data_IF_684529951187
#
_entry.id   IF_684529951187
#
_cell.length_a   1.000
_cell.length_b   1.000
_cell.length_c   1.000
_cell.angle_alpha   90.00
_cell.angle_beta   90.00
_cell.angle_gamma   90.00
#
_symmetry.space_group_name_H-M   'P 1'
#
loop_
_entity.id
_entity.type
_entity.pdbx_description
1 polymer ?
#
# COMPACT_ATOMS: atom_id res chain seq x y z
N UNK A 1 -13.28 -18.77 -8.56
CA UNK A 1 -13.46 -18.08 -9.68
C UNK A 1 -11.92 -17.71 -10.09
N UNK A 2 -11.44 -17.25 -9.50
CA UNK A 2 -10.26 -16.29 -10.40
C UNK A 2 -8.95 -17.09 -9.99
N UNK A 3 -8.70 -17.97 -9.70
CA UNK A 3 -7.48 -19.11 -10.12
C UNK A 3 -7.46 -19.61 -11.45
N UNK A 4 -8.35 -19.78 -12.65
CA UNK A 4 -8.32 -20.35 -13.77
C UNK A 4 -8.31 -19.24 -14.47
N UNK A 5 -7.60 -17.78 -14.60
CA UNK A 5 -7.99 -17.02 -15.75
C UNK A 5 -7.99 -17.27 -17.52
N UNK A 6 -7.59 -18.54 -17.55
CA UNK A 6 -8.07 -19.01 -18.88
C UNK A 6 -9.14 -19.22 -19.45
N UNK A 7 -10.35 -19.75 -18.19
CA UNK A 7 -11.62 -19.74 -18.91
C UNK A 7 -12.73 -18.47 -18.49
N UNK A 8 -11.85 -17.63 -18.00
CA UNK A 8 -13.08 -16.20 -17.59
C UNK A 8 -12.59 -15.32 -17.97
N UNK A 9 -13.73 -14.99 -19.19
CA UNK A 9 -14.34 -14.24 -21.04
C UNK A 9 -14.60 -12.89 -19.94
N UNK A 10 -14.58 -11.78 -20.77
CA UNK A 10 -15.16 -11.16 -20.13
C UNK A 10 -16.50 -10.72 -19.67
N UNK A 11 -17.67 -11.58 -20.31
CA UNK A 11 -18.98 -11.88 -19.83
C UNK A 11 -19.18 -11.92 -18.27
N UNK A 12 -17.95 -13.12 -18.61
CA UNK A 12 -17.85 -13.59 -16.55
C UNK A 12 -17.37 -12.57 -16.08
N UNK A 13 -16.26 -12.19 -15.77
CA UNK A 13 -15.60 -10.70 -15.46
C UNK A 13 -17.08 -9.71 -14.46
N UNK A 14 -18.17 -9.92 -15.77
CA UNK A 14 -19.30 -8.49 -16.10
C UNK A 14 -20.39 -9.26 -14.86
N UNK A 15 -20.52 -10.58 -14.94
CA UNK A 15 -21.45 -11.17 -14.44
C UNK A 15 -21.34 -11.09 -12.47
N UNK A 16 -19.95 -11.69 -12.74
CA UNK A 16 -19.48 -11.66 -11.53
C UNK A 16 -19.65 -10.30 -10.45
N UNK A 17 -19.27 -9.14 -11.03
CA UNK A 17 -19.29 -7.97 -10.60
C UNK A 17 -20.44 -7.54 -10.38
N UNK A 18 -21.53 -7.54 -11.73
CA UNK A 18 -22.93 -6.98 -11.01
C UNK A 18 -23.59 -7.76 -9.71
N UNK A 19 -22.77 -9.28 -9.79
CA UNK A 19 -23.57 -10.25 -8.50
C UNK A 19 -23.09 -9.82 -6.94
N UNK A 20 -21.33 -9.46 -7.46
CA UNK A 20 -21.14 -8.86 -6.11
C UNK A 20 -21.77 -7.63 -5.53
N UNK A 21 -21.37 -6.18 -6.52
CA UNK A 21 -22.04 -5.35 -6.00
C UNK A 21 -23.34 -5.21 -6.03
N UNK A 22 -24.31 -5.88 -6.41
CA UNK A 22 -25.92 -5.81 -5.95
C UNK A 22 -25.98 -6.88 -4.67
N UNK A 23 -25.12 -7.57 -4.11
CA UNK A 23 -25.19 -7.77 -2.48
C UNK A 23 -24.47 -6.99 -1.34
N UNK A 24 -23.27 -6.54 -1.85
CA UNK A 24 -22.52 -5.86 -0.89
C UNK A 24 -22.64 -4.14 -1.45
N UNK A 25 -22.88 -3.80 -2.22
CA UNK A 25 -22.64 -2.50 -2.37
C UNK A 25 -23.28 -1.02 -1.47
N UNK A 26 -24.47 -2.03 -0.75
CA UNK A 26 -25.60 -0.80 0.32
C UNK A 26 -24.86 -1.18 1.41
N UNK A 27 -23.83 -2.21 1.77
CA UNK A 27 -23.26 -2.18 3.04
C UNK A 27 -21.90 -1.05 3.51
N UNK A 28 -22.60 -0.30 5.05
CA UNK A 28 -21.45 0.35 5.11
C UNK A 28 -19.75 0.30 5.39
N UNK A 29 -19.78 -1.23 5.44
CA UNK A 29 -18.71 -2.00 5.86
C UNK A 29 -18.10 -1.98 4.44
N UNK A 30 -18.32 -2.39 3.26
CA UNK A 30 -17.53 -2.12 2.44
C UNK A 30 -17.27 -0.79 2.14
N UNK A 31 -16.22 -0.07 2.29
CA UNK A 31 -15.22 1.25 1.96
C UNK A 31 -14.51 1.22 0.61
N UNK A 32 -14.15 0.59 -0.45
CA UNK A 32 -13.16 0.62 -1.52
C UNK A 32 -13.51 -0.86 -2.25
N UNK A 33 -13.67 -0.84 -3.30
CA UNK A 33 -14.24 -1.28 -4.66
C UNK A 33 -12.65 -1.39 -4.89
N UNK A 34 -11.66 -2.99 -4.57
CA UNK A 34 -10.29 -2.99 -5.07
C UNK A 34 -10.35 -3.87 -6.26
N UNK A 35 -10.62 -3.59 -7.18
CA UNK A 35 -10.96 -4.33 -8.51
C UNK A 35 -10.02 -5.64 -8.53
N UNK A 36 -8.71 -5.77 -8.01
CA UNK A 36 -8.02 -6.89 -7.98
C UNK A 36 -6.67 -6.62 -7.05
N UNK A 37 -6.30 -7.39 -6.55
CA UNK A 37 -4.99 -7.65 -5.99
C UNK A 37 -3.70 -7.76 -6.91
N UNK A 38 -2.82 -7.01 -7.01
CA UNK A 38 -1.75 -7.34 -8.22
C UNK A 38 -2.21 -7.25 -9.50
N UNK A 39 -2.86 -5.98 -9.60
CA UNK A 39 -3.86 -6.30 -11.46
C UNK A 39 -3.10 -6.14 -12.51
N UNK A 40 -1.76 -6.28 -12.24
CA UNK A 40 -0.64 -6.06 -13.75
C UNK A 40 -0.47 -7.81 -13.98
N UNK A 41 -1.14 -8.40 -13.11
CA UNK A 41 -1.29 -9.73 -13.29
C UNK A 41 -2.28 -10.80 -14.52
N UNK A 42 -3.33 -9.34 -14.91
CA UNK A 42 -4.33 -9.79 -16.44
C UNK A 42 -3.50 -9.28 -17.48
N UNK A 43 -3.73 -9.77 -18.51
CA UNK A 43 -4.69 -11.18 -18.14
C UNK A 43 -4.32 -12.51 -18.00
N UNK A 44 -2.95 -12.70 -17.67
CA UNK A 44 -2.16 -14.30 -18.24
C UNK A 44 -1.39 -14.68 -16.89
N UNK A 45 -1.73 -14.00 -15.97
CA UNK A 45 -1.42 -14.20 -14.35
C UNK A 45 0.24 -14.29 -14.37
N UNK A 46 0.85 -13.36 -15.59
CA UNK A 46 2.70 -12.92 -15.61
C UNK A 46 2.36 -11.48 -14.78
N UNK A 47 3.27 -11.38 -13.80
CA UNK A 47 3.39 -10.67 -13.30
C UNK A 47 4.54 -9.20 -13.68
N UNK A 48 4.22 -8.58 -14.50
CA UNK A 48 4.88 -7.28 -15.22
C UNK A 48 4.05 -6.05 -15.14
N UNK A 49 4.74 -5.32 -15.84
CA UNK A 49 3.62 -4.11 -16.22
C UNK A 49 3.69 -4.28 -17.78
N UNK A 50 1.65 -4.23 -18.17
CA UNK A 50 1.27 -4.35 -19.17
C UNK A 50 0.39 -3.26 -19.21
N UNK A 51 0.58 -2.37 -20.36
CA UNK A 51 -0.49 -1.54 -20.64
C UNK A 51 -2.24 -1.99 -20.82
N UNK A 52 -2.12 -3.22 -21.20
CA UNK A 52 -3.38 -3.89 -21.31
C UNK A 52 -4.12 -4.21 -19.92
N UNK A 53 -3.50 -3.94 -18.80
CA UNK A 53 -3.77 -4.32 -17.58
C UNK A 53 -4.65 -3.24 -16.79
N UNK A 54 -3.48 -1.90 -17.30
CA UNK A 54 -4.66 -0.60 -17.20
C UNK A 54 -5.60 -0.08 -17.66
N UNK A 55 -5.50 -0.38 -19.01
CA UNK A 55 -6.68 -0.53 -19.75
C UNK A 55 -8.37 -1.61 -19.18
N UNK A 56 -7.93 -2.41 -19.17
CA UNK A 56 -8.74 -3.35 -18.33
C UNK A 56 -9.19 -2.53 -16.78
N UNK A 57 -7.79 -1.96 -16.15
CA UNK A 57 -8.25 -1.48 -14.68
C UNK A 57 -9.97 -0.29 -15.06
N UNK A 58 -9.48 0.50 -16.26
CA UNK A 58 -10.09 1.68 -16.48
C UNK A 58 -11.68 1.13 -17.18
N UNK A 59 -11.49 0.12 -17.93
CA UNK A 59 -12.64 -1.22 -18.19
C UNK A 59 -13.92 -1.25 -17.16
N UNK A 60 -13.06 -1.70 -16.64
CA UNK A 60 -13.70 -2.56 -15.53
C UNK A 60 -14.25 -1.37 -13.97
N UNK A 61 -13.10 -0.38 -14.39
CA UNK A 61 -13.62 0.68 -13.15
C UNK A 61 -14.76 1.45 -13.31
N UNK A 62 -14.82 2.09 -14.56
CA UNK A 62 -15.66 2.86 -15.50
C UNK A 62 -17.33 1.87 -15.44
N UNK A 63 -17.63 0.32 -15.06
CA UNK A 63 -18.58 -0.90 -15.31
C UNK A 63 -18.54 -0.42 -13.33
N UNK A 64 -17.91 -0.48 -12.65
CA UNK A 64 -18.13 -0.50 -11.27
C UNK A 64 -18.68 0.63 -11.16
N UNK A 65 -18.26 1.94 -11.61
CA UNK A 65 -18.95 3.36 -11.26
C UNK A 65 -19.81 3.51 -12.14
N UNK A 66 -20.41 3.20 -13.14
CA UNK A 66 -21.90 3.22 -13.13
C UNK A 66 -23.32 2.26 -12.87
N UNK A 67 -22.65 1.37 -12.26
CA UNK A 67 -23.48 0.46 -11.67
C UNK A 67 -23.74 0.05 -9.81
N UNK A 68 -22.59 1.05 -9.36
CA UNK A 68 -22.45 0.74 -8.05
C UNK A 68 -23.06 1.93 -7.21
N UNK A 69 -24.52 1.96 -6.88
CA UNK A 69 -25.19 3.56 -6.89
C UNK A 69 -24.52 4.15 -5.81
N UNK A 70 -23.73 3.44 -4.57
CA UNK A 70 -23.54 4.05 -3.16
C UNK A 70 -22.34 4.65 -3.19
N UNK A 71 -21.04 4.69 -4.35
CA UNK A 71 -20.04 5.25 -4.54
C UNK A 71 -19.12 5.36 -3.90
N UNK A 72 -18.67 4.13 -3.48
CA UNK A 72 -17.45 3.65 -2.98
C UNK A 72 -16.18 3.83 -4.15
N UNK A 73 -14.96 4.69 -3.53
CA UNK A 73 -13.82 4.20 -4.24
C UNK A 73 -13.60 3.45 -5.04
N UNK A 74 -13.22 3.51 -6.16
CA UNK A 74 -13.01 2.50 -6.79
C UNK A 74 -11.15 2.58 -6.99
N UNK A 75 -10.45 1.57 -6.49
CA UNK A 75 -8.75 1.18 -6.41
C UNK A 75 -8.29 0.05 -7.13
N UNK A 76 -7.10 0.21 -7.30
CA UNK A 76 -6.54 -0.86 -8.10
C UNK A 76 -4.68 -1.24 -7.26
N UNK A 77 -4.77 -2.44 -6.73
CA UNK A 77 -3.82 -2.85 -5.59
C UNK A 77 -2.59 -3.39 -6.92
N UNK A 78 -1.42 -2.52 -6.79
CA UNK A 78 -0.38 -2.97 -7.66
C UNK A 78 0.32 -3.58 -7.31
N UNK A 79 1.41 -4.06 -8.15
CA UNK A 79 2.77 -5.26 -8.38
C UNK A 79 3.79 -4.53 -8.32
N UNK A 80 4.27 -4.11 -9.91
CA UNK A 80 5.12 -2.82 -10.41
C UNK A 80 4.59 -1.88 -10.00
N UNK A 81 5.46 -0.92 -9.52
CA UNK A 81 5.85 0.90 -9.08
C UNK A 81 5.81 1.64 -10.43
N UNK A 82 6.54 1.07 -11.22
CA UNK A 82 6.53 1.86 -12.64
C UNK A 82 5.77 0.75 -13.61
N UNK A 83 5.21 2.40 -14.76
CA UNK A 83 5.42 3.96 -14.79
C UNK A 83 4.47 4.37 -13.72
N UNK A 84 4.77 5.63 -13.15
CA UNK A 84 3.94 6.36 -12.25
C UNK A 84 1.94 6.35 -12.47
N UNK A 85 1.65 6.52 -11.56
CA UNK A 85 0.11 6.13 -11.72
C UNK A 85 -0.45 6.97 -12.27
N UNK A 86 0.04 8.66 -12.22
CA UNK A 86 -1.10 9.33 -13.25
C UNK A 86 -0.17 9.04 -14.84
N UNK A 87 0.60 8.44 -15.28
CA UNK A 87 0.79 7.95 -16.80
C UNK A 87 -0.01 7.12 -16.79
N UNK A 88 0.00 5.70 -16.08
CA UNK A 88 -1.35 4.64 -16.11
C UNK A 88 -2.32 4.92 -16.91
N UNK A 89 -3.06 6.26 -15.50
CA UNK A 89 -4.45 6.28 -15.67
C UNK A 89 -4.80 7.75 -17.06
N UNK A 90 -3.40 8.41 -17.27
CA UNK A 90 -4.25 9.42 -17.80
C UNK A 90 -5.22 9.46 -19.11
N UNK A 91 -5.14 8.47 -19.63
CA UNK A 91 -6.55 7.80 -20.40
C UNK A 91 -7.80 8.10 -19.89
N UNK A 92 -7.96 8.16 -18.06
CA UNK A 92 -9.31 7.71 -18.58
C UNK A 92 -9.11 8.71 -16.81
N UNK A 93 -8.71 10.27 -16.60
CA UNK A 93 -8.67 10.51 -15.25
C UNK A 93 -9.95 10.41 -14.45
N UNK A 94 -9.72 10.27 -13.20
CA UNK A 94 -11.07 10.19 -12.16
C UNK A 94 -11.87 8.98 -12.24
N UNK A 95 -11.48 7.68 -13.19
CA UNK A 95 -12.11 6.30 -13.13
C UNK A 95 -11.71 5.36 -11.93
N UNK A 96 -10.15 5.57 -11.33
CA UNK A 96 -9.48 5.10 -10.36
C UNK A 96 -9.40 6.20 -9.12
N UNK A 97 -9.70 6.03 -8.28
CA UNK A 97 -9.85 7.10 -7.31
C UNK A 97 -9.01 6.44 -6.38
N UNK A 98 -8.48 5.74 -5.97
CA UNK A 98 -7.30 5.35 -5.04
C UNK A 98 -6.22 4.11 -5.70
N UNK A 99 -5.10 4.40 -5.08
CA UNK A 99 -4.12 3.02 -5.59
C UNK A 99 -3.77 2.59 -3.73
N UNK A 100 -4.11 1.59 -3.96
CA UNK A 100 -3.44 0.59 -2.67
C UNK A 100 -2.46 0.30 -3.18
N UNK A 101 -1.57 0.83 -2.54
CA UNK A 101 0.23 0.67 -2.97
C UNK A 101 1.06 -0.35 -2.18
N UNK A 102 1.79 -0.74 -3.29
CA UNK A 102 2.68 -2.00 -3.38
C UNK A 102 3.88 -1.90 -3.00
N UNK A 103 5.03 -1.58 -1.72
CA UNK A 103 6.77 -1.68 -2.31
C UNK A 103 6.99 -2.18 -0.90
N UNK A 104 8.17 -3.38 -0.96
CA UNK A 104 8.41 -3.82 0.56
C UNK A 104 9.95 -3.51 0.70
N UNK A 105 10.12 -2.36 0.30
CA UNK A 105 11.43 -1.31 0.69
C UNK A 105 12.88 -2.53 0.58
N UNK A 106 13.94 -2.47 1.31
CA UNK A 106 14.92 -3.61 1.60
C UNK A 106 14.75 -4.93 2.21
N UNK A 107 15.16 -5.81 1.88
CA UNK A 107 14.59 -7.39 2.02
C UNK A 107 16.00 -8.17 2.63
N UNK A 108 17.52 -7.79 2.21
CA UNK A 108 18.12 -8.54 2.12
C UNK A 108 18.78 -8.61 3.87
N UNK A 109 19.15 -9.74 4.27
CA UNK A 109 19.69 -9.87 5.18
C UNK A 109 20.74 -8.98 5.95
N UNK A 110 21.03 -8.32 5.88
CA UNK A 110 21.76 -7.54 6.43
C UNK A 110 20.57 -5.73 6.53
N UNK A 111 19.67 -5.69 5.63
CA UNK A 111 19.20 -4.49 5.63
C UNK A 111 17.50 -4.07 5.80
N UNK A 112 16.90 -5.56 6.19
CA UNK A 112 15.16 -5.85 6.17
C UNK A 112 14.86 -5.25 7.08
N UNK A 113 15.34 -5.27 7.92
CA UNK A 113 15.28 -4.51 9.50
C UNK A 113 14.80 -2.75 9.10
N UNK A 114 15.31 -2.81 8.18
CA UNK A 114 15.44 -0.79 7.51
C UNK A 114 14.21 -0.42 6.96
N UNK A 115 13.36 -1.38 6.29
CA UNK A 115 12.81 -1.14 4.97
C UNK A 115 12.70 -0.23 4.29
N UNK A 116 13.77 0.10 3.89
CA UNK A 116 14.79 1.17 3.30
C UNK A 116 14.21 1.59 1.89
N UNK A 117 13.63 3.09 1.44
CA UNK A 117 13.38 3.85 0.17
C UNK A 117 11.55 3.32 -0.36
N UNK A 118 11.25 2.74 1.11
CA UNK A 118 9.61 2.96 0.62
C UNK A 118 9.14 4.31 0.42
N UNK A 119 10.06 5.46 1.45
CA UNK A 119 8.85 6.82 0.76
C UNK A 119 9.80 7.09 -0.52
N UNK A 120 10.95 7.09 -1.14
CA UNK A 120 11.13 7.17 -2.11
C UNK A 120 10.32 6.65 -3.75
N UNK A 121 10.01 5.52 -3.06
CA UNK A 121 8.96 4.74 -4.36
C UNK A 121 7.65 5.04 -4.11
N UNK A 122 6.90 5.36 -3.45
CA UNK A 122 5.45 5.79 -3.09
C UNK A 122 5.76 6.90 -3.63
N UNK A 123 6.92 8.41 -3.65
CA UNK A 123 7.01 9.51 -3.98
C UNK A 123 7.01 9.17 -5.66
N UNK A 124 8.31 8.62 -5.83
CA UNK A 124 8.41 8.32 -7.10
C UNK A 124 6.83 7.97 -8.20
N UNK A 125 5.83 6.94 -7.81
CA UNK A 125 5.39 5.90 -8.44
C UNK A 125 4.01 6.75 -8.30
N UNK A 126 3.79 7.95 -7.42
CA UNK A 126 2.62 8.69 -7.13
C UNK A 126 2.88 10.09 -7.84
N UNK A 127 4.10 10.15 -8.43
CA UNK A 127 4.57 11.42 -9.34
C UNK A 127 3.28 11.56 -10.02
N UNK A 128 2.72 13.22 -9.87
CA UNK A 128 1.51 13.92 -10.28
C UNK A 128 0.06 13.18 -9.88
N UNK A 129 0.41 12.13 -9.19
CA UNK A 129 -0.87 11.37 -8.80
C UNK A 129 -2.01 12.06 -8.59
N UNK A 130 -3.10 12.54 -8.89
CA UNK A 130 -4.63 12.99 -7.91
C UNK A 130 -5.62 13.06 -7.41
N UNK A 131 -5.25 11.15 -7.04
CA UNK A 131 -6.42 10.46 -6.24
C UNK A 131 -5.68 10.72 -4.77
N UNK A 132 -6.27 9.35 -4.05
CA UNK A 132 -6.21 9.00 -2.75
C UNK A 132 -4.93 8.23 -2.72
N UNK A 133 -3.86 7.56 -1.92
CA UNK A 133 -3.53 6.76 -2.06
C UNK A 133 -3.48 5.91 -0.77
N UNK A 134 -3.71 4.53 -0.41
CA UNK A 134 -3.09 3.62 0.86
C UNK A 134 -1.92 2.74 0.67
N UNK A 135 -1.20 3.00 1.84
CA UNK A 135 0.09 1.98 1.22
C UNK A 135 -0.44 0.59 2.16
N UNK A 136 -0.85 -0.22 1.05
CA UNK A 136 -1.50 -1.27 1.41
C UNK A 136 -0.73 -2.19 1.23
N UNK A 137 0.44 -2.72 1.08
CA UNK A 137 1.53 -3.92 1.29
C UNK A 137 2.98 -3.42 1.41
N UNK A 138 2.99 -3.62 2.70
CA UNK A 138 4.91 -4.07 2.75
C UNK A 138 6.09 -4.87 2.84
N UNK A 139 5.47 -6.12 2.83
CA UNK A 139 5.86 -7.45 3.18
C UNK A 139 5.66 -7.56 4.36
N UNK A 140 5.14 -9.00 4.70
CA UNK A 140 4.27 -9.57 5.90
C UNK A 140 5.37 -9.96 6.92
N UNK A 141 5.50 -9.76 8.25
CA UNK A 141 6.50 -10.35 8.80
C UNK A 141 6.77 -11.81 8.97
N UNK A 142 7.99 -12.60 8.98
CA UNK A 142 7.70 -13.78 8.71
C UNK A 142 7.49 -14.49 10.40
N UNK A 143 6.89 -15.36 10.52
CA UNK A 143 6.71 -16.57 11.22
C UNK A 143 7.84 -18.22 11.00
N UNK A 144 8.67 -18.15 11.90
CA UNK A 144 9.96 -19.13 11.60
C UNK A 144 9.38 -20.16 11.68
N UNK A 145 8.47 -20.48 12.77
CA UNK A 145 7.59 -22.04 13.04
C UNK A 145 7.09 -22.09 11.26
N UNK A 146 6.71 -21.34 10.76
CA UNK A 146 5.95 -21.73 9.00
C UNK A 146 7.24 -22.07 8.21
N UNK A 147 7.14 -23.26 6.78
CA UNK A 147 7.59 -22.93 5.62
C UNK A 147 7.92 -21.77 5.17
N UNK A 148 9.21 -21.49 4.45
CA UNK A 148 9.18 -20.32 3.75
C UNK A 148 8.83 -20.68 2.31
N UNK A 149 7.37 -20.25 2.43
CA UNK A 149 6.83 -20.33 0.68
C UNK A 149 7.17 -19.34 -0.23
N UNK A 150 7.30 -17.82 0.38
CA UNK A 150 7.78 -16.91 -0.01
C UNK A 150 9.08 -16.14 0.22
N UNK A 151 10.53 -16.40 -0.87
CA UNK A 151 11.57 -16.01 -0.65
C UNK A 151 11.94 -14.49 0.00
N UNK A 152 10.82 -13.38 -0.53
CA UNK A 152 11.12 -12.58 0.12
C UNK A 152 11.05 -11.92 1.19
N UNK A 153 10.08 -12.79 1.96
CA UNK A 153 9.74 -12.73 3.74
C UNK A 153 10.90 -13.27 4.25
N UNK A 154 11.89 -13.76 3.97
CA UNK A 154 12.84 -14.49 5.09
C UNK A 154 13.62 -13.95 5.99
N UNK A 155 13.69 -12.68 5.98
CA UNK A 155 14.34 -11.46 6.41
C UNK A 155 13.26 -10.41 6.82
N UNK A 156 12.22 -10.10 7.07
CA UNK A 156 11.09 -9.04 7.47
C UNK A 156 10.62 -9.68 8.67
N UNK A 157 11.42 -9.31 9.42
CA UNK A 157 11.10 -9.54 10.97
C UNK A 157 10.32 -8.51 11.79
N UNK A 158 9.65 -8.54 12.57
CA UNK A 158 8.58 -7.24 13.67
C UNK A 158 9.49 -6.24 13.61
N UNK A 159 10.92 -5.78 13.20
CA UNK A 159 11.51 -4.17 12.96
C UNK A 159 11.17 -4.25 11.58
N UNK A 160 11.34 -5.16 10.70
CA UNK A 160 10.87 -4.26 9.13
C UNK A 160 9.21 -3.90 8.93
N UNK A 161 8.08 -4.73 9.68
CA UNK A 161 6.83 -4.35 10.21
C UNK A 161 7.03 -2.82 10.74
N UNK A 162 7.79 -2.32 11.68
CA UNK A 162 7.65 -1.36 12.60
C UNK A 162 7.90 -0.49 11.35
N UNK A 163 9.12 -0.28 10.78
CA UNK A 163 9.59 0.50 9.93
C UNK A 163 8.73 0.62 8.80
N UNK A 164 8.67 -0.23 8.12
CA UNK A 164 7.68 0.27 6.93
C UNK A 164 6.52 0.81 7.29
N UNK A 165 5.76 0.78 8.45
CA UNK A 165 4.83 1.32 9.22
C UNK A 165 5.16 2.52 9.41
N UNK A 166 5.80 2.98 10.03
CA UNK A 166 6.42 4.56 10.08
C UNK A 166 6.63 5.42 8.65
N UNK A 167 7.50 4.40 7.99
CA UNK A 167 7.69 5.11 6.67
C UNK A 167 6.39 5.18 5.56
N UNK A 168 6.08 4.95 5.91
CA UNK A 168 4.08 4.61 4.91
C UNK A 168 4.01 5.88 5.91
N UNK A 169 3.04 5.96 7.20
CA UNK A 169 2.82 7.09 7.73
C UNK A 169 3.39 8.37 7.63
N UNK A 170 4.68 8.65 7.53
CA UNK A 170 5.53 9.73 7.20
C UNK A 170 5.49 9.87 6.03
N UNK A 171 5.04 9.14 4.90
CA UNK A 171 4.96 9.43 3.12
C UNK A 171 3.18 10.37 3.17
N UNK A 172 2.66 10.43 4.51
CA UNK A 172 1.51 11.23 4.21
C UNK A 172 0.13 10.32 3.89
N UNK A 173 0.01 9.03 4.62
CA UNK A 173 -1.36 8.17 3.91
C UNK A 173 -1.42 6.87 4.91
N UNK A 174 -2.48 6.46 5.69
CA UNK A 174 -2.80 5.27 6.19
C UNK A 174 -1.90 3.88 5.66
N UNK A 175 -1.96 2.84 6.19
CA UNK A 175 -1.28 1.80 6.15
C UNK A 175 -2.28 1.38 6.16
N UNK A 176 -2.16 -0.39 5.37
CA UNK A 176 -2.22 -1.39 5.54
C UNK A 176 -1.05 -2.70 5.77
N UNK A 177 -1.51 -3.40 6.58
CA UNK A 177 -0.07 -4.59 7.16
C UNK A 177 -0.80 -6.16 7.08
N UNK A 178 -0.21 -6.86 6.61
CA UNK A 178 -0.50 -8.31 6.55
C UNK A 178 0.55 -9.15 7.69
N UNK A 179 0.43 -10.45 7.85
CA UNK A 179 1.17 -10.95 8.60
C UNK A 179 0.97 -12.43 7.60
N UNK A 180 2.52 -13.06 7.90
CA UNK A 180 2.05 -14.70 7.49
C UNK A 180 1.61 -15.35 8.14
N UNK A 181 1.13 -15.27 9.73
CA UNK A 181 0.23 -15.84 9.83
C UNK A 181 -1.53 -15.54 9.07
N UNK A 182 -1.94 -14.50 8.59
CA UNK A 182 -3.04 -13.94 7.98
C UNK A 182 -2.96 -14.07 6.32
N UNK A 183 -1.81 -14.72 6.17
CA UNK A 183 -1.63 -15.05 4.75
C UNK A 183 -2.19 -16.31 4.60
N UNK A 184 -2.91 -16.41 3.03
CA UNK A 184 -3.50 -17.62 2.65
C UNK A 184 -3.50 -18.80 3.01
N UNK A 185 -2.01 -19.43 2.76
CA UNK A 185 -1.45 -20.58 2.77
C UNK A 185 -1.25 -21.13 3.81
N UNK A 186 -1.63 -20.01 5.27
CA UNK A 186 -0.90 -20.55 6.52
C UNK A 186 -1.99 -20.60 7.19
N UNK A 187 -2.79 -19.52 7.45
CA UNK A 187 -4.32 -19.04 7.78
C UNK A 187 -4.32 -19.00 9.38
N UNK A 188 -3.78 -18.87 9.97
CA UNK A 188 -3.79 -18.67 11.31
C UNK A 188 -4.28 -17.40 12.32
N UNK A 189 -4.95 -17.19 12.13
CA UNK A 189 -5.97 -15.94 12.47
C UNK A 189 -5.52 -15.71 14.47
N UNK A 190 -5.86 -16.71 15.13
CA UNK A 190 -5.55 -16.40 16.18
C UNK A 190 -4.46 -16.17 17.06
N UNK A 191 -3.24 -16.00 16.32
CA UNK A 191 -1.80 -15.81 16.87
C UNK A 191 -1.43 -14.56 16.28
N UNK A 192 -1.22 -13.35 17.09
CA UNK A 192 -0.51 -11.89 16.82
C UNK A 192 0.48 -12.19 16.88
N UNK A 193 1.65 -11.95 15.30
CA UNK A 193 2.86 -11.76 15.55
C UNK A 193 3.67 -10.63 16.30
N UNK A 194 4.85 -10.32 16.43
CA UNK A 194 5.39 -9.69 17.54
C UNK A 194 5.34 -8.07 16.71
N UNK A 195 5.22 -8.27 15.95
CA UNK A 195 5.10 -6.95 14.90
C UNK A 195 3.64 -5.99 15.15
N UNK A 196 2.66 -6.87 15.76
CA UNK A 196 1.57 -6.13 16.12
C UNK A 196 1.63 -5.17 17.29
N UNK A 197 2.40 -5.00 18.24
CA UNK A 197 2.40 -4.20 19.13
C UNK A 197 3.21 -2.88 19.29
N UNK A 198 3.95 -2.80 17.43
CA UNK A 198 4.36 -1.50 17.13
C UNK A 198 3.40 -0.92 16.23
N UNK A 199 2.53 -1.57 15.33
CA UNK A 199 1.48 -1.06 14.99
C UNK A 199 0.00 -0.73 15.69
N UNK A 200 -0.23 -1.22 17.09
CA UNK A 200 -1.08 -0.66 17.81
C UNK A 200 -0.58 0.61 18.31
N UNK A 201 0.90 0.99 18.74
CA UNK A 201 1.89 2.04 18.88
C UNK A 201 1.59 3.32 17.72
N UNK A 202 1.58 3.17 16.30
CA UNK A 202 1.49 4.09 15.48
C UNK A 202 -0.09 4.68 15.74
N UNK A 203 -1.28 3.61 15.16
CA UNK A 203 -2.05 3.27 15.40
C UNK A 203 -2.78 4.72 16.67
N UNK A 204 -2.54 4.28 17.98
CA UNK A 204 -2.56 5.41 18.91
C UNK A 204 -1.98 6.57 18.80
N UNK A 205 -1.08 6.73 17.96
CA UNK A 205 -0.16 7.74 17.73
C UNK A 205 -0.95 8.77 16.99
N UNK A 206 -1.68 8.48 15.55
CA UNK A 206 -1.37 9.19 14.65
C UNK A 206 -3.51 9.17 14.70
N UNK A 207 -3.98 8.33 15.42
CA UNK A 207 -5.30 8.38 15.86
C UNK A 207 -5.79 9.56 16.91
N UNK A 208 -5.09 9.73 18.21
CA UNK A 208 -5.31 9.81 19.72
C UNK A 208 -4.06 11.06 20.29
N UNK A 209 -2.95 11.28 19.41
CA UNK A 209 -1.84 12.34 19.70
C UNK A 209 -2.23 13.64 18.61
N UNK A 210 -1.88 13.02 17.89
CA UNK A 210 -1.90 14.09 16.87
C UNK A 210 -3.08 14.37 15.27
N UNK A 211 -3.17 15.43 14.90
CA UNK A 211 -4.51 15.61 13.76
C UNK A 211 -3.66 15.14 13.09
N UNK A 212 -3.46 13.81 12.12
CA UNK A 212 -3.19 13.49 10.98
C UNK A 212 -3.11 14.41 9.88
N UNK A 213 -4.44 14.23 9.77
CA UNK A 213 -4.64 15.02 8.22
C UNK A 213 -4.19 16.55 8.01
N UNK A 214 -3.88 16.90 9.31
CA UNK A 214 -3.09 18.34 9.54
C UNK A 214 -2.18 18.25 8.76
N UNK A 215 -1.27 16.85 9.01
CA UNK A 215 0.19 16.99 8.65
C UNK A 215 0.47 16.61 7.28
N UNK A 216 1.69 16.66 6.49
CA UNK A 216 1.64 16.51 5.61
C UNK A 216 4.20 16.42 5.50
N UNK A 217 4.22 15.69 4.85
CA UNK A 217 5.82 15.42 4.40
C UNK A 217 6.38 16.93 3.93
N UNK A 218 7.31 16.89 4.51
CA UNK A 218 8.06 18.10 4.43
C UNK A 218 9.44 18.16 4.63
N UNK A 219 10.02 17.42 3.22
CA UNK A 219 11.16 17.38 3.42
C UNK A 219 12.37 18.63 3.80
N UNK A 220 12.12 20.05 3.55
CA UNK A 220 12.64 21.23 3.86
C UNK A 220 13.22 21.11 5.59
N UNK A 221 12.79 20.58 6.65
CA UNK A 221 13.05 20.60 7.83
C UNK A 221 14.40 19.61 8.13
N UNK A 222 14.65 18.66 6.88
CA UNK A 222 16.06 17.64 7.25
C UNK A 222 16.41 18.74 6.63
N UNK A 223 18.13 18.80 7.39
CA UNK A 223 19.25 19.29 6.98
C UNK A 223 19.95 18.41 5.83
N UNK A 224 19.74 19.18 4.35
CA UNK A 224 19.87 18.55 3.17
C UNK A 224 21.63 18.84 2.95
N UNK A 225 22.78 19.31 3.84
CA UNK A 225 23.71 19.09 3.76
C UNK A 225 24.45 17.90 4.42
N UNK A 226 23.40 16.93 5.40
CA UNK A 226 24.32 15.93 5.65
C UNK A 226 23.52 14.76 4.77
N UNK A 227 24.87 13.62 4.49
CA UNK A 227 24.52 12.70 3.53
C UNK A 227 24.10 11.34 4.38
N UNK A 228 22.97 11.31 4.27
CA UNK A 228 22.48 10.08 4.74
C UNK A 228 23.04 8.71 4.56
N UNK A 229 23.18 7.84 4.75
CA UNK A 229 23.34 6.26 4.56
C UNK A 229 21.68 5.90 4.07
N UNK A 230 21.97 4.83 3.00
CA UNK A 230 20.51 4.88 2.40
C UNK A 230 19.25 4.49 3.77
N UNK A 231 18.83 4.68 3.78
CA UNK A 231 17.55 4.09 4.64
C UNK A 231 17.44 4.66 6.16
N UNK A 232 18.46 5.50 6.48
CA UNK A 232 18.67 6.40 7.61
C UNK A 232 18.37 7.54 7.48
N UNK A 233 18.20 8.24 6.75
CA UNK A 233 17.67 9.86 6.86
C UNK A 233 16.53 9.74 7.52
N UNK A 234 16.70 10.75 8.35
CA UNK A 234 14.91 11.24 9.14
C UNK A 234 14.26 11.49 8.18
N UNK A 235 12.79 11.19 8.58
CA UNK A 235 10.95 11.75 7.90
C UNK A 235 10.93 12.80 8.66
N UNK A 236 10.34 13.93 7.72
CA UNK A 236 9.37 14.78 8.69
C UNK A 236 8.04 14.58 8.33
N UNK A 237 7.09 15.56 8.75
CA UNK A 237 6.17 15.79 8.63
C UNK A 237 5.80 17.34 8.99
N UNK A 238 4.72 18.51 8.43
CA UNK A 238 4.96 19.70 9.09
C UNK A 238 3.28 19.97 8.68
N UNK A 239 2.76 20.73 9.80
CA UNK A 239 1.23 21.29 9.61
C UNK A 239 1.65 22.88 8.33
N UNK A 240 0.02 22.99 8.06
CA UNK A 240 0.21 23.94 6.80
C UNK A 240 0.92 24.91 7.20
N UNK A 241 0.78 25.64 8.67
CA UNK A 241 1.45 26.82 9.28
C UNK A 241 2.64 26.67 9.59
N UNK A 242 3.44 25.62 9.90
CA UNK A 242 4.65 25.58 10.62
C UNK A 242 4.47 25.26 11.98
N UNK A 243 3.48 25.58 12.50
CA UNK A 243 3.35 25.43 14.33
C UNK A 243 3.48 23.87 14.87
N UNK A 244 3.60 22.97 14.14
CA UNK A 244 3.54 21.40 14.66
C UNK A 244 4.55 20.68 13.17
N UNK A 245 5.54 20.30 14.28
CA UNK A 245 6.73 19.22 13.14
C UNK A 245 6.65 17.66 13.77
N UNK A 246 6.72 16.60 12.96
CA UNK A 246 6.77 15.47 13.36
C UNK A 246 8.13 14.95 12.81
N UNK A 247 8.89 14.19 13.34
CA UNK A 247 10.35 13.81 13.20
C UNK A 247 10.27 12.44 13.71
N UNK A 248 10.81 11.42 12.41
CA UNK A 248 10.55 10.47 12.18
C UNK A 248 12.33 9.47 12.33
N UNK A 249 13.11 9.30 13.06
CA UNK A 249 14.15 8.95 12.96
C UNK A 249 14.67 7.39 13.25
N UNK A 250 14.59 6.98 11.35
CA UNK A 250 14.51 5.43 11.34
C UNK A 250 15.61 4.30 12.51
N UNK A 251 16.63 5.33 12.59
CA UNK A 251 18.18 4.33 13.59
C UNK A 251 18.12 5.17 14.62
N UNK A 252 17.11 5.90 15.35
CA UNK A 252 17.42 6.97 16.07
C UNK A 252 18.23 7.71 16.27
N UNK A 253 18.63 8.59 17.25
CA UNK A 253 19.56 9.62 17.43
C UNK A 253 18.91 10.99 17.84
N UNK A 254 19.52 12.22 17.46
CA UNK A 254 18.56 13.31 17.79
C UNK A 254 18.34 14.99 17.10
N UNK A 255 17.38 15.19 17.40
CA UNK A 255 17.09 16.49 16.41
C UNK A 255 17.78 18.22 17.33
N UNK A 256 17.98 19.07 16.77
CA UNK A 256 18.26 20.31 17.42
C UNK A 256 17.72 21.54 16.63
#
# INVERSE_FOLDING_TARGET
PFNARNVFIPEYEELWMRYLIARYDAFTSVYIWTLMNEYEYYPNGDWHYKPEADLWAIRTGRFVKNIAPHGHPVAVHNGPEDPPFAKRFKRAPGVIDLVMFQTWGTRGKDDAWLAAGIEDKISSSLKEWKGSYIFAEYGYERNLSLELKLPGHEYLDSEHTRRGAWRGAFSGTGIIHGFENTWGPWWIPDEDQEGMKYLLTLKNFFTNTVEFHCFKPDPRIIDQSVRYKFGTKPLCMSTGQGDAVLLYLPVGGSAT
#
